data_IF_944791997058
#
_entry.id   IF_944791997058
#
_cell.length_a   1.000
_cell.length_b   1.000
_cell.length_c   1.000
_cell.angle_alpha   90.00
_cell.angle_beta   90.00
_cell.angle_gamma   90.00
#
_symmetry.space_group_name_H-M   'P 1'
#
loop_
_entity.id
_entity.type
_entity.pdbx_description
1 polymer ?
#
# COMPACT_ATOMS: atom_id res chain seq x y z
N UNK A 1 -18.86 -29.21 46.13
CA UNK A 1 -18.68 -28.50 44.51
C UNK A 1 -20.17 -27.71 44.22
N UNK A 2 -20.12 -26.62 44.71
CA UNK A 2 -21.68 -26.34 44.48
C UNK A 2 -21.95 -26.12 42.35
N UNK A 3 -23.24 -27.26 42.47
CA UNK A 3 -23.30 -27.18 41.19
C UNK A 3 -24.06 -25.94 40.79
N UNK A 4 -24.18 -25.03 40.95
CA UNK A 4 -25.14 -23.45 40.50
C UNK A 4 -23.62 -22.70 40.14
N UNK A 5 -22.48 -22.89 40.84
CA UNK A 5 -21.46 -22.13 40.51
C UNK A 5 -20.94 -22.17 38.86
N UNK A 6 -21.05 -23.77 38.38
CA UNK A 6 -20.51 -23.75 37.10
C UNK A 6 -21.39 -24.05 35.87
N UNK A 7 -22.72 -24.02 36.42
CA UNK A 7 -23.82 -23.34 34.99
C UNK A 7 -23.36 -22.20 35.02
N UNK A 8 -23.33 -21.27 36.08
CA UNK A 8 -23.11 -19.43 35.88
C UNK A 8 -21.45 -19.40 35.12
N UNK A 9 -20.64 -20.20 35.33
CA UNK A 9 -19.59 -20.13 34.49
C UNK A 9 -19.87 -20.66 32.94
N UNK A 10 -20.18 -21.18 32.73
CA UNK A 10 -20.73 -22.04 31.16
C UNK A 10 -21.49 -21.00 30.88
N UNK A 11 -22.63 -20.10 31.22
CA UNK A 11 -23.39 -19.15 30.85
C UNK A 11 -22.65 -18.38 29.93
N UNK A 12 -21.44 -17.73 30.96
CA UNK A 12 -20.65 -16.75 30.90
C UNK A 12 -19.85 -16.83 29.87
N UNK A 13 -19.40 -18.41 29.81
CA UNK A 13 -18.13 -18.17 29.05
C UNK A 13 -19.02 -19.00 27.12
N UNK A 14 -20.42 -19.19 27.20
CA UNK A 14 -21.15 -19.02 26.00
C UNK A 14 -21.52 -17.71 25.38
N UNK A 15 -22.24 -17.04 26.68
CA UNK A 15 -22.18 -15.65 26.37
C UNK A 15 -21.48 -14.81 25.74
N UNK A 16 -19.85 -15.13 26.06
CA UNK A 16 -18.47 -14.71 25.41
C UNK A 16 -17.72 -14.99 24.39
N UNK A 17 -18.83 -15.77 24.04
CA UNK A 17 -18.46 -16.87 22.68
C UNK A 17 -19.01 -16.37 21.53
N UNK A 18 -20.06 -16.16 21.98
CA UNK A 18 -21.29 -15.33 21.13
C UNK A 18 -21.12 -13.66 20.60
N UNK A 19 -20.66 -13.13 22.11
CA UNK A 19 -20.18 -12.05 21.85
C UNK A 19 -18.86 -12.03 20.71
N UNK A 20 -18.05 -13.15 20.95
CA UNK A 20 -16.68 -13.03 19.80
C UNK A 20 -17.02 -13.12 18.62
N UNK A 21 -18.04 -14.32 18.42
CA UNK A 21 -18.88 -14.32 16.83
C UNK A 21 -19.20 -13.39 16.17
N UNK A 22 -20.37 -12.47 17.01
CA UNK A 22 -20.71 -11.42 16.27
C UNK A 22 -19.81 -10.58 15.83
N UNK A 23 -18.83 -10.18 16.64
CA UNK A 23 -17.76 -8.49 16.91
C UNK A 23 -17.05 -9.36 15.41
N UNK A 24 -16.51 -11.03 15.12
CA UNK A 24 -15.80 -11.67 14.08
C UNK A 24 -16.62 -11.37 12.67
N UNK A 25 -17.95 -11.76 13.05
CA UNK A 25 -18.67 -11.50 11.76
C UNK A 25 -18.95 -10.20 11.37
N UNK A 26 -19.35 -8.98 12.01
CA UNK A 26 -19.27 -7.47 11.56
C UNK A 26 -18.03 -7.02 11.14
N UNK A 27 -16.59 -7.56 12.07
CA UNK A 27 -15.44 -7.28 11.63
C UNK A 27 -14.94 -7.99 10.04
N UNK A 28 -15.31 -8.72 9.37
CA UNK A 28 -15.69 -9.56 8.18
C UNK A 28 -16.53 -8.71 7.22
N UNK A 29 -17.59 -8.60 7.42
CA UNK A 29 -18.54 -7.62 6.55
C UNK A 29 -17.69 -6.63 6.29
N UNK A 30 -16.97 -5.36 7.34
CA UNK A 30 -16.07 -4.33 7.33
C UNK A 30 -15.17 -4.31 6.34
N UNK A 31 -14.67 -5.99 6.37
CA UNK A 31 -13.43 -5.78 5.36
C UNK A 31 -13.70 -6.38 3.78
N UNK A 32 -14.92 -7.10 4.09
CA UNK A 32 -15.92 -7.14 2.99
C UNK A 32 -15.94 -5.93 1.48
N UNK A 33 -16.66 -4.71 2.66
CA UNK A 33 -16.76 -3.70 1.96
C UNK A 33 -15.29 -2.79 1.67
N UNK A 34 -14.54 -2.89 2.21
CA UNK A 34 -13.02 -2.15 2.28
C UNK A 34 -12.58 -2.58 0.89
N UNK A 35 -12.94 -4.78 0.47
CA UNK A 35 -12.54 -4.73 -0.51
C UNK A 35 -13.81 -4.43 -1.85
N UNK A 36 -14.22 -4.32 -1.60
CA UNK A 36 -15.10 -3.87 -2.67
C UNK A 36 -14.84 -2.57 -3.15
N UNK A 37 -14.55 -1.96 -2.13
CA UNK A 37 -14.27 -0.24 -2.70
C UNK A 37 -12.95 0.00 -3.09
N UNK A 38 -12.05 -1.06 -2.50
CA UNK A 38 -10.75 -1.24 -3.10
C UNK A 38 -10.86 -1.54 -4.80
N UNK A 39 -11.77 -2.75 -5.13
CA UNK A 39 -11.72 -3.16 -6.21
C UNK A 39 -12.29 -1.94 -7.31
N UNK A 40 -13.63 -1.81 -7.20
CA UNK A 40 -13.88 -0.51 -7.72
C UNK A 40 -12.89 0.73 -8.09
N UNK A 41 -12.04 1.38 -7.01
CA UNK A 41 -10.90 2.52 -7.11
C UNK A 41 -9.59 1.71 -7.94
N UNK A 42 -10.02 0.28 -8.14
CA UNK A 42 -8.50 -0.11 -9.01
C UNK A 42 -9.11 -0.08 -10.62
N UNK A 43 -10.34 -0.51 -10.50
CA UNK A 43 -10.70 -1.07 -12.12
C UNK A 43 -11.19 0.95 -12.44
N UNK A 44 -11.19 1.44 -11.81
CA UNK A 44 -11.57 2.96 -11.99
C UNK A 44 -10.00 4.11 -12.58
N UNK A 45 -8.82 3.61 -11.39
CA UNK A 45 -7.82 3.31 -11.90
C UNK A 45 -6.64 3.06 -13.62
N UNK A 46 -7.61 1.97 -13.42
CA UNK A 46 -6.82 0.98 -14.75
C UNK A 46 -7.61 1.52 -16.07
N UNK A 47 -8.67 2.08 -16.33
CA UNK A 47 -9.58 2.89 -17.42
C UNK A 47 -8.90 4.10 -17.41
N UNK A 48 -8.41 4.46 -16.31
CA UNK A 48 -7.82 6.56 -16.57
C UNK A 48 -6.09 6.18 -16.68
N UNK A 49 -5.73 4.90 -16.18
CA UNK A 49 -4.80 4.63 -16.79
C UNK A 49 -4.55 3.49 -18.51
N UNK A 50 -5.59 3.49 -18.99
CA UNK A 50 -5.77 3.32 -20.27
C UNK A 50 -5.93 4.43 -21.15
N UNK A 51 -6.96 5.33 -20.45
CA UNK A 51 -7.13 6.47 -21.46
C UNK A 51 -6.09 7.57 -21.56
N UNK A 52 -5.17 7.50 -20.57
CA UNK A 52 -3.81 8.14 -20.51
C UNK A 52 -3.26 7.55 -21.59
N UNK A 53 -2.87 6.21 -21.39
CA UNK A 53 -2.14 5.50 -22.60
C UNK A 53 -1.97 5.99 -23.99
N UNK A 54 -3.71 6.11 -24.44
CA UNK A 54 -4.36 6.37 -25.93
C UNK A 54 -3.82 7.68 -26.47
N UNK A 55 -3.86 8.47 -25.29
CA UNK A 55 -3.79 10.06 -25.89
C UNK A 55 -2.24 10.27 -25.46
N UNK A 56 -1.22 9.63 -24.75
CA UNK A 56 -0.05 9.80 -25.00
C UNK A 56 0.51 8.68 -26.42
N UNK A 57 0.52 7.72 -26.18
CA UNK A 57 0.22 6.70 -27.22
C UNK A 57 0.35 7.70 -29.35
N UNK A 58 -0.93 8.76 -29.23
CA UNK A 58 -1.06 8.96 -30.25
C UNK A 58 -0.24 10.50 -30.45
N UNK A 59 0.23 11.01 -29.63
CA UNK A 59 0.52 11.95 -29.50
C UNK A 59 2.11 12.19 -29.58
N UNK A 60 2.86 11.05 -28.77
CA UNK A 60 4.03 10.50 -29.53
C UNK A 60 4.11 9.09 -30.24
N UNK A 61 3.10 9.18 -30.86
CA UNK A 61 3.67 7.96 -32.06
C UNK A 61 4.26 6.28 -31.31
N UNK A 62 3.64 6.43 -29.56
CA UNK A 62 4.52 5.18 -29.28
C UNK A 62 3.61 3.62 -29.43
N UNK A 63 3.83 2.60 -29.31
CA UNK A 63 3.42 1.48 -29.77
C UNK A 63 2.97 1.10 -28.83
N UNK A 64 2.79 -0.44 -28.36
CA UNK A 64 2.12 -1.05 -27.13
C UNK A 64 3.83 -2.29 -26.85
N UNK A 65 4.67 -2.33 -27.91
CA UNK A 65 5.53 -2.67 -27.22
C UNK A 65 6.21 -2.14 -26.75
N UNK A 66 6.76 -0.56 -26.77
CA UNK A 66 7.06 0.56 -26.04
C UNK A 66 6.94 0.57 -24.89
N UNK A 67 5.41 0.49 -24.31
CA UNK A 67 4.63 0.09 -23.01
C UNK A 67 5.31 -1.22 -22.44
N UNK A 68 5.36 -2.18 -23.34
CA UNK A 68 5.89 -3.78 -22.35
C UNK A 68 7.12 -3.71 -22.04
N UNK A 69 8.05 -2.46 -22.99
CA UNK A 69 9.36 -2.97 -22.29
C UNK A 69 9.93 -1.84 -21.54
N UNK A 70 8.90 -0.33 -21.51
CA UNK A 70 9.05 0.18 -20.06
C UNK A 70 8.61 -0.63 -18.72
N UNK A 71 7.22 -1.29 -18.87
CA UNK A 71 6.78 -1.56 -17.96
C UNK A 71 7.67 -3.05 -17.02
N UNK A 72 8.64 -3.79 -18.26
CA UNK A 72 9.58 -4.78 -18.09
C UNK A 72 10.95 -3.55 -17.21
N UNK A 73 11.28 -3.19 -17.64
CA UNK A 73 12.48 -2.14 -16.86
C UNK A 73 11.86 -1.32 -16.06
N UNK A 74 10.96 -0.95 -15.43
CA UNK A 74 10.20 -0.79 -14.14
C UNK A 74 9.80 -1.65 -12.89
N UNK A 75 9.69 -2.81 -13.88
CA UNK A 75 9.76 -3.98 -12.74
C UNK A 75 10.62 -4.60 -12.16
N UNK A 76 11.73 -4.43 -13.50
CA UNK A 76 13.24 -4.95 -13.01
C UNK A 76 13.76 -3.90 -12.35
N UNK A 77 13.36 -2.60 -12.31
CA UNK A 77 14.21 -1.57 -10.95
C UNK A 77 13.24 -1.48 -9.57
N UNK A 78 12.18 -1.84 -9.47
CA UNK A 78 11.63 -2.55 -8.33
C UNK A 78 11.82 -3.64 -8.07
N UNK A 79 12.27 -4.50 -8.33
CA UNK A 79 12.92 -5.95 -7.54
C UNK A 79 13.92 -6.51 -7.34
N UNK A 80 14.83 -4.75 -7.88
CA UNK A 80 16.40 -4.96 -7.49
C UNK A 80 15.89 -3.89 -6.64
N UNK A 81 15.42 -2.95 -6.23
CA UNK A 81 15.05 -2.32 -5.42
C UNK A 81 14.57 -2.42 -3.92
N UNK A 82 13.72 -4.25 -4.04
CA UNK A 82 13.09 -4.78 -3.13
C UNK A 82 14.50 -5.55 -2.48
N UNK A 83 15.03 -5.88 -3.59
CA UNK A 83 16.47 -6.86 -2.84
C UNK A 83 17.30 -6.69 -2.24
N UNK A 84 18.13 -5.08 -2.78
CA UNK A 84 18.56 -4.38 -2.12
C UNK A 84 17.76 -3.05 -1.27
N UNK A 85 17.40 -3.08 -0.27
CA UNK A 85 17.09 -2.45 0.84
C UNK A 85 17.53 -0.82 0.25
N UNK A 86 17.10 -0.04 -0.23
CA UNK A 86 17.72 1.08 -0.94
C UNK A 86 17.02 2.21 0.68
N UNK A 87 18.38 2.07 1.30
CA UNK A 87 18.88 3.06 2.05
C UNK A 87 18.29 4.48 0.62
N UNK A 88 17.45 5.16 1.55
CA UNK A 88 17.32 6.47 0.68
C UNK A 88 18.84 6.86 0.55
N UNK A 89 19.20 7.54 -0.62
CA UNK A 89 20.23 8.67 -1.25
C UNK A 89 20.73 9.01 0.03
N UNK A 90 21.84 9.07 0.57
CA UNK A 90 22.48 10.01 1.52
C UNK A 90 22.29 11.90 1.01
N UNK A 91 21.88 12.83 1.84
CA UNK A 91 21.65 14.22 2.19
C UNK A 91 23.09 14.78 1.60
N UNK A 92 22.44 15.42 0.41
CA UNK A 92 23.96 15.67 -0.65
C UNK A 92 24.35 16.57 0.42
N UNK A 93 23.43 17.19 1.25
CA UNK A 93 24.82 18.55 2.69
C UNK A 93 25.21 17.92 4.02
N UNK A 94 24.87 16.69 4.01
CA UNK A 94 25.25 16.17 5.40
C UNK A 94 25.48 15.01 5.33
N UNK A 95 25.26 13.99 3.73
CA UNK A 95 25.50 12.63 3.71
C UNK A 95 24.76 11.55 4.80
N UNK A 96 24.32 12.35 5.65
CA UNK A 96 23.18 10.99 6.41
C UNK A 96 22.00 10.53 5.57
N UNK A 97 22.11 9.24 6.32
CA UNK A 97 20.77 8.31 5.32
C UNK A 97 19.37 9.35 5.49
N UNK A 98 18.75 9.05 4.23
CA UNK A 98 17.44 9.59 4.35
C UNK A 98 16.27 8.98 4.59
N UNK A 99 15.46 9.31 5.56
CA UNK A 99 14.23 8.42 5.57
C UNK A 99 13.18 8.84 4.25
N UNK A 100 12.73 7.42 3.53
CA UNK A 100 11.56 7.96 2.37
C UNK A 100 10.29 8.59 3.20
N UNK A 101 9.90 9.33 1.77
CA UNK A 101 8.66 9.88 1.98
C UNK A 101 8.99 11.35 2.20
N UNK A 102 10.31 12.32 3.10
CA UNK A 102 10.05 13.40 3.63
C UNK A 102 10.68 14.22 2.62
N UNK A 103 10.09 15.36 2.61
CA UNK A 103 10.74 16.50 1.36
C UNK A 103 11.79 17.53 2.23
N UNK A 104 12.12 17.11 3.28
CA UNK A 104 13.55 16.99 3.87
C UNK A 104 14.02 17.08 4.57
N UNK A 105 15.88 16.75 5.64
CA UNK A 105 16.92 15.87 5.54
C UNK A 105 16.18 16.41 7.26
N UNK A 106 16.05 15.49 8.31
CA UNK A 106 16.00 15.16 9.67
C UNK A 106 17.41 15.74 10.39
N UNK A 107 18.21 15.52 9.64
CA UNK A 107 19.31 15.97 10.34
C UNK A 107 19.69 17.43 10.04
N UNK A 108 19.56 17.99 9.35
CA UNK A 108 20.37 19.07 8.61
C UNK A 108 19.41 20.03 8.06
N UNK A 109 18.56 19.65 7.82
CA UNK A 109 17.29 20.61 7.39
C UNK A 109 17.61 21.01 6.08
N UNK A 110 18.20 20.16 5.38
CA UNK A 110 18.39 20.91 3.77
C UNK A 110 16.97 19.84 3.35
N UNK A 111 16.58 20.76 1.88
CA UNK A 111 15.65 19.75 1.54
C UNK A 111 15.76 18.83 -0.09
N UNK A 112 15.15 17.73 0.25
CA UNK A 112 15.80 16.58 -0.94
C UNK A 112 15.48 16.60 -2.24
N UNK A 113 16.07 17.08 -3.00
CA UNK A 113 15.49 16.87 -4.73
C UNK A 113 15.11 15.38 -5.07
N UNK A 114 14.09 14.95 -4.47
CA UNK A 114 13.07 13.94 -4.92
C UNK A 114 13.37 13.30 -6.37
N UNK A 115 14.04 12.43 -7.07
CA UNK A 115 14.88 12.52 -8.63
C UNK A 115 13.17 12.11 -9.40
N UNK A 116 12.44 11.92 -8.76
CA UNK A 116 11.02 11.23 -8.82
C UNK A 116 9.91 11.55 -8.13
N UNK A 117 8.75 12.29 -8.47
CA UNK A 117 7.45 12.56 -7.08
C UNK A 117 6.86 11.12 -7.06
N UNK A 118 7.36 10.25 -8.02
CA UNK A 118 6.97 8.36 -7.69
C UNK A 118 7.80 7.90 -5.86
N UNK A 119 9.25 8.75 -6.31
CA UNK A 119 10.14 8.29 -5.06
C UNK A 119 9.49 8.57 -3.24
N UNK A 120 8.64 10.07 -3.44
CA UNK A 120 8.12 10.58 -2.23
C UNK A 120 6.94 10.17 -2.33
N UNK A 121 6.12 9.01 -3.09
CA UNK A 121 4.46 8.94 -2.49
C UNK A 121 4.74 7.55 -1.35
N UNK A 122 3.94 7.69 -0.56
CA UNK A 122 4.03 6.54 0.56
C UNK A 122 3.50 5.06 -0.16
#
# INVERSE_FOLDING_TARGET
MDPLLGAVEKFRSAQKAEQKAEFAAAKADSLVQRLERLEKTIERLAHLNRAIWEILSEAANLTEQDLKERLKAIAAEQTAASRQGKLAPPCPKCHRPLERGRDTCVYCGAPHDAGSVFDILP
#
